data_IF_798478963026
#
_entry.id   IF_798478963026
#
_cell.length_a   1.000
_cell.length_b   1.000
_cell.length_c   1.000
_cell.angle_alpha   90.00
_cell.angle_beta   90.00
_cell.angle_gamma   90.00
#
_symmetry.space_group_name_H-M   'P 1'
#
loop_
_entity.id
_entity.type
_entity.pdbx_description
1 polymer ?
#
# COMPACT_ATOMS: atom_id res chain seq x y z
N UNK A 1 39.56 54.95 46.43
CA UNK A 1 39.05 54.39 48.03
C UNK A 1 37.72 53.43 48.11
N UNK A 2 37.76 52.04 48.42
CA UNK A 2 36.54 51.42 47.41
C UNK A 2 36.09 50.94 49.07
N UNK A 3 34.72 51.61 48.96
CA UNK A 3 33.55 51.61 49.70
C UNK A 3 33.11 50.23 50.85
N UNK A 4 33.25 50.22 51.57
CA UNK A 4 32.83 49.16 52.37
C UNK A 4 31.73 48.10 51.74
N UNK A 5 30.71 49.09 51.40
CA UNK A 5 29.50 48.63 50.25
C UNK A 5 29.73 47.63 49.16
N UNK A 6 31.15 48.90 48.77
CA UNK A 6 31.24 47.55 47.00
C UNK A 6 31.68 46.32 47.88
N UNK A 7 32.70 46.24 48.59
CA UNK A 7 33.30 44.84 49.11
C UNK A 7 32.05 44.28 49.64
N UNK A 8 31.13 44.54 50.25
CA UNK A 8 30.07 43.18 50.55
C UNK A 8 28.99 43.12 49.85
N UNK A 9 28.82 44.30 48.72
CA UNK A 9 27.95 43.95 47.56
C UNK A 9 28.89 42.85 46.12
N UNK A 10 30.15 43.00 45.84
CA UNK A 10 31.28 42.14 45.46
C UNK A 10 30.78 40.68 45.81
N UNK A 11 31.08 40.26 47.15
CA UNK A 11 31.53 38.82 47.93
C UNK A 11 30.14 38.28 47.45
N UNK A 12 28.78 39.01 47.76
CA UNK A 12 27.54 38.51 47.47
C UNK A 12 27.15 37.97 45.88
N UNK A 13 27.70 38.80 44.90
CA UNK A 13 27.83 38.67 43.36
C UNK A 13 28.78 37.37 43.72
N UNK A 14 28.95 37.10 44.28
CA UNK A 14 30.71 36.44 44.31
C UNK A 14 29.76 34.73 44.49
N UNK A 15 29.51 35.04 45.26
CA UNK A 15 28.50 33.72 46.30
C UNK A 15 27.06 33.31 45.17
N UNK A 16 27.00 34.13 44.93
CA UNK A 16 25.26 33.56 43.57
C UNK A 16 26.00 33.02 42.56
N UNK A 17 27.58 33.64 41.68
CA UNK A 17 28.10 33.06 40.53
C UNK A 17 28.16 32.00 40.88
N UNK A 18 29.37 31.64 42.19
CA UNK A 18 29.56 30.33 42.65
C UNK A 18 28.51 29.10 42.56
N UNK A 19 27.16 29.75 43.49
CA UNK A 19 26.25 28.74 42.80
C UNK A 19 25.34 28.50 41.75
N UNK A 20 25.28 29.34 41.20
CA UNK A 20 24.85 29.56 39.00
C UNK A 20 25.93 28.23 38.45
N UNK A 21 26.91 28.16 38.81
CA UNK A 21 28.17 27.42 38.12
C UNK A 21 27.79 26.50 38.65
N UNK A 22 27.61 26.06 39.95
CA UNK A 22 27.51 24.83 40.60
C UNK A 22 25.94 24.48 39.30
N UNK A 23 24.96 24.59 39.78
CA UNK A 23 23.68 24.32 39.06
C UNK A 23 23.89 24.33 37.48
N UNK A 24 24.58 25.15 36.96
CA UNK A 24 24.68 24.84 35.29
C UNK A 24 25.44 23.65 35.04
N UNK A 25 26.64 23.52 35.92
CA UNK A 25 27.06 21.79 36.04
C UNK A 25 27.16 20.57 36.71
N UNK A 26 25.61 20.79 37.65
CA UNK A 26 24.70 19.96 37.70
C UNK A 26 23.44 19.53 36.22
N UNK A 27 22.64 20.43 36.04
CA UNK A 27 22.17 20.81 34.09
C UNK A 27 22.71 19.87 33.03
N UNK A 28 24.06 20.24 33.15
CA UNK A 28 25.14 19.91 32.12
C UNK A 28 25.11 18.26 32.19
N UNK A 29 25.32 17.69 33.42
CA UNK A 29 25.24 16.58 33.70
C UNK A 29 24.30 15.69 33.27
N UNK A 30 23.27 16.31 34.01
CA UNK A 30 21.94 15.45 33.92
C UNK A 30 21.30 15.62 32.21
N UNK A 31 21.64 16.32 31.60
CA UNK A 31 21.60 16.27 29.87
C UNK A 31 22.19 15.37 29.24
N UNK A 32 23.51 15.17 29.59
CA UNK A 32 24.63 14.84 29.33
C UNK A 32 24.28 13.29 29.30
N UNK A 33 23.38 12.90 30.56
CA UNK A 33 23.26 11.12 30.85
C UNK A 33 21.65 11.46 29.83
N UNK A 34 20.51 12.28 29.70
CA UNK A 34 19.64 12.23 29.08
C UNK A 34 19.83 11.72 27.49
N UNK A 35 20.98 12.76 27.61
CA UNK A 35 21.67 12.85 26.07
C UNK A 35 21.84 10.58 25.54
N UNK A 36 22.56 10.07 26.60
CA UNK A 36 23.44 8.96 26.53
C UNK A 36 21.98 8.09 26.82
N UNK A 37 20.90 8.58 27.53
CA UNK A 37 19.60 7.25 27.49
C UNK A 37 19.19 7.43 26.09
N UNK A 38 18.85 8.55 25.40
CA UNK A 38 18.28 8.92 24.47
C UNK A 38 18.86 8.33 23.08
N UNK A 39 20.03 7.95 23.15
CA UNK A 39 21.27 7.71 22.47
C UNK A 39 21.51 5.82 22.53
N UNK A 40 21.10 5.24 23.61
CA UNK A 40 20.87 3.73 23.71
C UNK A 40 19.98 3.70 23.09
N UNK A 41 18.34 4.65 22.83
CA UNK A 41 17.64 4.10 21.85
C UNK A 41 17.38 4.44 20.66
N UNK A 42 18.53 4.74 20.21
CA UNK A 42 18.71 5.59 18.62
C UNK A 42 19.72 4.16 17.84
N UNK A 43 19.84 3.34 18.09
CA UNK A 43 20.40 2.28 16.38
C UNK A 43 19.47 2.85 15.65
N UNK A 44 19.52 4.39 14.73
CA UNK A 44 19.04 4.51 13.46
C UNK A 44 17.67 4.14 13.02
N UNK A 45 16.64 4.56 13.89
CA UNK A 45 15.35 5.08 13.22
C UNK A 45 15.41 6.22 12.07
N UNK A 46 15.92 5.83 11.08
CA UNK A 46 15.65 6.05 9.87
C UNK A 46 14.06 7.32 10.08
N UNK A 47 14.02 7.84 10.54
CA UNK A 47 12.67 8.50 10.18
C UNK A 47 12.30 9.10 8.81
N UNK A 48 11.92 8.04 8.02
CA UNK A 48 11.22 8.05 7.32
C UNK A 48 9.80 7.90 7.73
N UNK A 49 8.77 9.41 7.48
CA UNK A 49 7.69 9.50 7.42
C UNK A 49 7.25 8.42 6.71
N UNK A 50 7.19 7.14 6.98
CA UNK A 50 6.11 6.60 6.32
C UNK A 50 5.36 6.77 7.58
N UNK A 51 4.27 7.57 6.64
CA UNK A 51 2.53 7.55 7.30
C UNK A 51 2.15 5.84 6.67
N UNK A 52 2.95 5.15 7.77
CA UNK A 52 2.26 3.79 7.65
C UNK A 52 0.99 3.22 8.13
N UNK A 53 0.13 3.98 6.75
CA UNK A 53 -1.34 3.56 7.06
C UNK A 53 -1.51 2.22 6.87
N UNK A 54 -2.40 1.76 8.93
CA UNK A 54 -2.41 0.72 8.87
C UNK A 54 -3.69 0.19 7.88
N UNK A 55 -3.17 0.00 6.87
CA UNK A 55 -4.63 -0.48 5.74
C UNK A 55 -5.35 -1.80 6.82
N UNK A 56 -4.77 -2.40 7.60
CA UNK A 56 -5.76 -3.82 8.04
C UNK A 56 -7.02 -2.93 9.02
N UNK A 57 -7.04 -1.47 8.97
CA UNK A 57 -8.28 -0.76 9.57
C UNK A 57 -9.30 0.18 8.52
N UNK A 58 -8.74 -0.33 7.16
CA UNK A 58 -9.91 0.21 6.33
C UNK A 58 -10.44 -1.19 6.12
N UNK A 59 -12.23 -0.47 6.02
CA UNK A 59 -13.30 -1.40 5.47
C UNK A 59 -12.74 -2.22 4.20
N UNK A 60 -12.91 -3.39 3.96
CA UNK A 60 -12.83 -4.50 2.92
C UNK A 60 -13.73 -3.74 1.74
N UNK A 61 -14.74 -3.06 1.93
CA UNK A 61 -15.25 -2.60 0.84
C UNK A 61 -14.95 -1.32 0.29
N UNK A 62 -13.90 -0.61 1.16
CA UNK A 62 -13.52 0.83 0.78
C UNK A 62 -12.29 0.30 -0.14
N UNK A 63 -11.68 -0.70 -0.04
CA UNK A 63 -10.87 -0.99 -0.06
C UNK A 63 -11.30 -2.07 -1.88
N UNK A 64 -11.93 -2.69 -2.41
CA UNK A 64 -13.02 -3.13 -2.97
C UNK A 64 -13.04 -2.33 -3.97
N UNK A 65 -13.94 -1.06 -3.41
CA UNK A 65 -14.30 0.17 -4.05
C UNK A 65 -13.23 1.05 -5.23
N UNK A 66 -11.75 1.12 -4.42
CA UNK A 66 -10.81 1.81 -4.49
C UNK A 66 -10.12 1.00 -5.72
N UNK A 67 -10.02 -0.75 -5.38
CA UNK A 67 -9.54 -1.53 -6.24
C UNK A 67 -10.26 -1.69 -7.59
N UNK A 68 -11.84 -1.16 -7.42
CA UNK A 68 -12.37 -1.26 -9.08
C UNK A 68 -11.93 0.12 -9.38
N UNK A 69 -11.29 0.64 -9.31
CA UNK A 69 -10.50 1.52 -10.40
C UNK A 69 -9.23 0.42 -10.95
N UNK A 70 -9.13 -0.23 -10.63
CA UNK A 70 -7.79 -0.91 -11.05
C UNK A 70 -8.54 -2.35 -12.27
N UNK A 71 -8.58 -1.59 -13.60
CA UNK A 71 -9.12 -2.18 -14.97
C UNK A 71 -8.23 -2.86 -15.00
N UNK A 72 -6.87 -3.48 -14.96
CA UNK A 72 -6.21 -4.22 -15.42
C UNK A 72 -6.04 -5.46 -14.53
N UNK A 73 -5.44 -6.92 -15.31
CA UNK A 73 -4.98 -8.19 -14.53
C UNK A 73 -3.24 -7.63 -13.71
N UNK A 74 -2.21 -6.34 -14.58
CA UNK A 74 -1.23 -6.02 -14.25
C UNK A 74 -1.21 -5.58 -13.20
N UNK A 75 -2.68 -4.28 -13.04
CA UNK A 75 -2.49 -3.30 -11.77
C UNK A 75 -3.29 -3.77 -10.06
N UNK A 76 -3.95 -5.29 -10.91
CA UNK A 76 -4.46 -5.74 -9.51
C UNK A 76 -3.49 -6.81 -9.31
N UNK A 77 -2.71 -7.21 -10.00
CA UNK A 77 -1.37 -8.21 -9.59
C UNK A 77 -0.31 -7.15 -8.79
N UNK A 78 -0.05 -5.82 -9.11
CA UNK A 78 0.81 -5.11 -8.26
C UNK A 78 0.17 -4.24 -7.02
N UNK A 79 -1.14 -4.44 -7.05
CA UNK A 79 -1.98 -4.06 -5.79
C UNK A 79 -1.53 -5.76 -4.97
N UNK A 80 -1.50 -6.30 -5.30
CA UNK A 80 -1.64 -7.89 -4.12
C UNK A 80 -0.02 -7.78 -3.29
N UNK A 81 0.95 -7.35 -4.48
CA UNK A 81 2.34 -6.93 -4.03
C UNK A 81 2.46 -5.99 -3.48
N UNK A 82 1.57 -5.01 -3.06
CA UNK A 82 1.81 -3.88 -1.90
C UNK A 82 1.27 -4.53 -0.32
N UNK A 83 0.38 -5.67 -0.61
CA UNK A 83 0.00 -5.81 0.81
C UNK A 83 -0.58 -7.31 1.02
N UNK A 84 -0.28 -8.24 1.57
CA UNK A 84 -0.50 -9.81 1.71
C UNK A 84 -2.03 -9.64 2.18
N UNK A 85 -2.45 -8.93 2.53
CA UNK A 85 -4.45 -8.61 3.13
C UNK A 85 -4.94 -8.50 1.71
N UNK A 86 -4.62 -8.12 0.51
CA UNK A 86 -5.39 -8.02 -0.40
C UNK A 86 -5.41 -9.48 -1.66
N UNK A 87 -4.39 -10.36 -1.56
CA UNK A 87 -4.64 -11.38 -1.73
C UNK A 87 -4.96 -12.99 -1.06
N UNK A 88 -5.28 -12.21 0.42
CA UNK A 88 -5.97 -12.83 1.26
C UNK A 88 -7.28 -13.43 1.14
N UNK A 89 -7.67 -14.47 1.61
CA UNK A 89 -8.81 -14.82 1.68
C UNK A 89 -9.39 -14.91 3.03
N UNK A 90 -10.70 -13.90 3.44
CA UNK A 90 -11.46 -14.21 4.18
C UNK A 90 -12.31 -14.83 4.35
N UNK A 91 -12.22 -15.52 5.73
CA UNK A 91 -13.02 -16.64 6.01
C UNK A 91 -14.33 -16.34 6.52
N UNK A 92 -15.14 -14.83 6.26
CA UNK A 92 -16.09 -14.47 6.50
C UNK A 92 -17.17 -13.93 5.29
N UNK A 93 -16.56 -14.55 4.73
CA UNK A 93 -17.14 -13.79 3.00
C UNK A 93 -17.93 -14.52 2.46
N UNK A 94 -19.12 -14.39 2.32
CA UNK A 94 -20.10 -15.59 1.82
C UNK A 94 -19.63 -16.39 0.69
N UNK A 95 -19.07 -15.43 -0.28
CA UNK A 95 -18.13 -15.57 -1.41
C UNK A 95 -16.77 -15.71 -0.83
N UNK A 96 -16.15 -16.89 -0.29
CA UNK A 96 -14.77 -16.69 -0.11
C UNK A 96 -13.71 -16.25 -1.02
N UNK A 97 -13.91 -14.49 -1.38
CA UNK A 97 -12.97 -14.38 -2.54
C UNK A 97 -12.11 -13.46 -1.96
N UNK A 98 -10.42 -12.97 -2.19
CA UNK A 98 -10.15 -12.18 -1.82
C UNK A 98 -10.39 -10.91 -2.66
N UNK A 99 -10.23 -9.65 -2.29
CA UNK A 99 -10.18 -8.57 -2.68
C UNK A 99 -10.00 -8.12 -4.51
N UNK A 100 -8.71 -8.71 -4.48
CA UNK A 100 -8.16 -8.75 -5.71
C UNK A 100 -8.75 -9.94 -6.85
N UNK A 101 -9.37 -11.12 -6.34
CA UNK A 101 -10.40 -12.03 -6.88
C UNK A 101 -11.85 -11.54 -7.26
N UNK A 102 -12.29 -10.41 -6.55
CA UNK A 102 -13.43 -10.38 -6.51
C UNK A 102 -13.38 -8.85 -7.87
N UNK A 103 -12.51 -8.24 -7.56
CA UNK A 103 -12.07 -6.95 -8.14
C UNK A 103 -12.00 -7.54 -10.14
N UNK A 104 -11.29 -8.67 -9.96
CA UNK A 104 -10.82 -9.08 -11.20
C UNK A 104 -11.98 -9.27 -12.07
N UNK A 105 -12.90 -10.46 -11.11
CA UNK A 105 -14.52 -10.49 -11.51
C UNK A 105 -15.02 -9.59 -11.92
N UNK A 106 -14.77 -8.63 -11.55
CA UNK A 106 -15.99 -7.37 -11.37
C UNK A 106 -15.84 -6.98 -13.03
N UNK A 107 -14.06 -7.16 -13.01
CA UNK A 107 -13.52 -6.23 -14.31
C UNK A 107 -13.69 -6.78 -15.34
N UNK A 108 -13.64 -8.88 -15.43
CA UNK A 108 -14.14 -9.27 -16.32
C UNK A 108 -15.54 -9.23 -16.85
N UNK A 109 -16.36 -9.41 -15.79
CA UNK A 109 -17.86 -8.96 -16.40
C UNK A 109 -18.63 -8.26 -16.48
N UNK A 110 -17.99 -7.24 -16.41
CA UNK A 110 -18.39 -5.41 -16.75
C UNK A 110 -17.86 -5.26 -18.53
N UNK A 111 -17.03 -5.76 -18.84
CA UNK A 111 -16.42 -5.44 -20.20
C UNK A 111 -16.68 -6.84 -21.01
N UNK A 112 -16.41 -8.14 -20.72
CA UNK A 112 -16.54 -9.22 -21.58
C UNK A 112 -18.09 -9.38 -22.02
N UNK A 113 -18.59 -9.71 -23.31
CA UNK A 113 -19.92 -10.00 -23.90
C UNK A 113 -20.12 -11.83 -23.45
N UNK A 114 -21.20 -11.80 -23.08
CA UNK A 114 -21.50 -13.61 -23.42
C UNK A 114 -20.68 -14.30 -24.14
N UNK A 115 -20.58 -13.98 -25.42
CA UNK A 115 -19.75 -14.70 -26.32
C UNK A 115 -18.42 -14.73 -25.95
N UNK A 116 -17.86 -13.81 -25.02
CA UNK A 116 -16.69 -13.84 -24.75
C UNK A 116 -15.80 -14.19 -23.47
N UNK A 117 -17.21 -14.75 -22.91
CA UNK A 117 -17.18 -15.20 -21.27
C UNK A 117 -17.41 -17.10 -21.66
N UNK A 118 -18.46 -17.14 -22.73
CA UNK A 118 -18.48 -18.30 -23.08
C UNK A 118 -16.76 -19.12 -23.46
N UNK A 119 -15.84 -18.49 -24.00
CA UNK A 119 -14.63 -18.60 -24.50
C UNK A 119 -13.69 -18.79 -23.36
N UNK A 120 -13.59 -17.97 -22.32
CA UNK A 120 -12.77 -18.01 -21.18
C UNK A 120 -12.84 -19.28 -20.32
N UNK A 121 -11.87 -19.64 -19.67
CA UNK A 121 -11.64 -20.63 -18.86
C UNK A 121 -12.39 -20.73 -17.78
N UNK A 122 -13.30 -21.89 -17.08
CA UNK A 122 -14.14 -21.84 -16.09
C UNK A 122 -13.39 -21.78 -14.78
N UNK A 123 -14.17 -20.71 -13.96
CA UNK A 123 -13.52 -20.46 -12.50
C UNK A 123 -13.64 -21.82 -12.06
N UNK A 124 -12.78 -22.32 -11.74
CA UNK A 124 -12.32 -23.84 -11.06
C UNK A 124 -11.35 -23.24 -9.68
N UNK A 125 -11.97 -23.30 -8.53
CA UNK A 125 -11.30 -22.48 -7.18
C UNK A 125 -10.10 -23.27 -6.67
N UNK A 126 -9.13 -22.92 -6.90
CA UNK A 126 -7.52 -23.34 -6.74
C UNK A 126 -6.57 -24.12 -8.02
N UNK A 127 -7.30 -24.16 -9.09
CA UNK A 127 -6.61 -24.05 -10.87
C UNK A 127 -6.72 -22.82 -11.31
N UNK A 128 -7.93 -21.99 -11.45
CA UNK A 128 -7.86 -21.02 -12.06
C UNK A 128 -8.35 -19.73 -11.29
N UNK A 129 -7.64 -18.87 -11.29
CA UNK A 129 -8.11 -17.60 -10.84
C UNK A 129 -9.08 -16.58 -11.16
N UNK A 130 -9.96 -15.81 -11.12
CA UNK A 130 -10.28 -14.58 -11.80
C UNK A 130 -9.16 -13.67 -12.40
N UNK A 131 -8.09 -13.49 -11.22
CA UNK A 131 -6.70 -12.87 -11.74
C UNK A 131 -6.06 -13.60 -13.46
N UNK A 132 -5.89 -14.52 -13.38
CA UNK A 132 -5.81 -15.33 -14.61
C UNK A 132 -6.77 -15.27 -15.65
N UNK A 133 -8.39 -15.38 -15.39
CA UNK A 133 -9.05 -14.77 -16.21
C UNK A 133 -8.95 -13.89 -17.02
N UNK A 134 -8.79 -12.54 -16.41
CA UNK A 134 -8.60 -11.54 -17.16
C UNK A 134 -7.57 -11.17 -17.36
N UNK A 135 -6.48 -11.52 -16.97
CA UNK A 135 -5.19 -11.79 -17.98
C UNK A 135 -5.24 -12.34 -19.16
N UNK A 136 -6.35 -13.47 -19.22
CA UNK A 136 -6.35 -13.94 -20.52
C UNK A 136 -7.71 -13.24 -21.04
N UNK A 137 -7.99 -12.44 -20.48
CA UNK A 137 -9.25 -11.64 -21.48
C UNK A 137 -8.95 -10.45 -21.85
N UNK A 138 -7.74 -10.07 -21.45
CA UNK A 138 -6.36 -8.94 -22.06
C UNK A 138 -5.78 -9.47 -22.73
N UNK A 139 -5.46 -10.90 -23.34
CA UNK A 139 -4.31 -11.03 -24.38
C UNK A 139 -5.29 -12.36 -25.27
N UNK A 140 -6.57 -12.11 -25.28
CA UNK A 140 -8.08 -13.10 -26.19
C UNK A 140 -6.49 -13.73 -27.33
N UNK A 141 -5.87 -12.56 -28.17
CA UNK A 141 -5.33 -13.16 -29.42
C UNK A 141 -4.06 -13.62 -29.40
N UNK A 142 -3.29 -13.72 -28.03
CA UNK A 142 -2.10 -14.90 -28.03
C UNK A 142 -3.06 -16.30 -27.94
N UNK A 143 -4.35 -16.01 -27.68
CA UNK A 143 -4.44 -17.75 -27.40
C UNK A 143 -5.37 -18.09 -28.72
N UNK A 144 -5.80 -19.62 -29.31
CA UNK A 144 -6.57 -19.68 -30.70
C UNK A 144 -7.85 -19.54 -30.54
N UNK A 145 -8.09 -17.99 -30.12
CA UNK A 145 -9.54 -17.42 -29.98
C UNK A 145 -9.43 -16.12 -30.57
N UNK A 146 -9.84 -16.12 -31.54
CA UNK A 146 -9.99 -14.75 -32.30
C UNK A 146 -11.28 -13.42 -31.92
N UNK A 147 -10.96 -12.86 -30.47
CA UNK A 147 -11.97 -12.12 -30.12
C UNK A 147 -11.39 -10.82 -30.07
N UNK A 148 -12.44 -10.13 -30.66
CA UNK A 148 -12.37 -8.69 -30.30
C UNK A 148 -13.83 -7.86 -31.15
N UNK A 149 -13.33 -6.53 -30.85
CA UNK A 149 -14.42 -5.43 -31.59
C UNK A 149 -14.41 -5.25 -32.97
N UNK A 150 -13.46 -5.53 -33.41
CA UNK A 150 -12.81 -5.28 -35.03
C UNK A 150 -13.38 -6.84 -35.99
N UNK A 151 -13.77 -7.93 -35.29
CA UNK A 151 -13.82 -9.34 -35.71
C UNK A 151 -15.04 -10.11 -35.94
N UNK A 152 -15.90 -10.09 -36.99
CA UNK A 152 -16.92 -10.21 -37.15
C UNK A 152 -16.43 -11.97 -37.89
N UNK A 153 -17.07 -12.67 -36.97
CA UNK A 153 -17.16 -13.74 -37.29
C UNK A 153 -18.52 -14.61 -38.28
N UNK A 154 -18.08 -15.39 -39.23
CA UNK A 154 -19.14 -15.63 -40.56
C UNK A 154 -20.37 -16.40 -40.08
N UNK A 155 -20.89 -16.15 -39.91
CA UNK A 155 -22.68 -16.85 -40.15
C UNK A 155 -22.46 -17.47 -38.48
N UNK A 156 -22.43 -16.98 -37.27
CA UNK A 156 -21.78 -17.37 -36.28
C UNK A 156 -20.76 -18.71 -36.29
N UNK A 157 -20.32 -19.08 -36.88
CA UNK A 157 -18.82 -20.02 -36.90
C UNK A 157 -17.84 -19.53 -36.16
N UNK A 158 -17.34 -19.70 -35.25
CA UNK A 158 -16.28 -19.16 -34.46
C UNK A 158 -14.73 -19.97 -34.98
N UNK A 159 -14.98 -20.55 -35.84
CA UNK A 159 -13.57 -21.02 -36.87
C UNK A 159 -13.09 -20.11 -37.94
N UNK A 160 -14.57 -19.84 -38.20
CA UNK A 160 -14.30 -19.05 -39.81
C UNK A 160 -14.22 -17.35 -39.58
N UNK A 161 -12.77 -17.12 -39.44
CA UNK A 161 -12.67 -15.26 -39.47
C UNK A 161 -13.10 -14.89 -41.06
N UNK A 162 -13.82 -13.94 -41.39
CA UNK A 162 -13.97 -12.94 -42.81
C UNK A 162 -13.07 -12.04 -42.65
N UNK A 163 -12.32 -12.04 -43.47
CA UNK A 163 -11.73 -10.58 -43.68
C UNK A 163 -12.53 -9.49 -44.19
N UNK A 164 -12.48 -8.35 -43.76
CA UNK A 164 -13.31 -7.36 -43.94
C UNK A 164 -13.10 -6.77 -45.36
N UNK A 165 -13.72 -7.34 -46.28
CA UNK A 165 -13.13 -6.87 -47.49
C UNK A 165 -13.29 -5.31 -47.82
N UNK A 166 -12.15 -4.76 -48.35
CA UNK A 166 -12.50 -3.10 -48.73
C UNK A 166 -13.81 -2.94 -49.69
#
# INVERSE_FOLDING_TARGET
MMTSEDCDSNAELRRRNAELESEIGKLRLENAQLRRLERSDHEVLRVVVTTAVDISRLAESLVAQISSFLGTARELRNLTLTCKSFGFRQPTSTLNWSVVEEVARQAVCSRATDDEMGCLPQYVRGTVTWLSILHRYEHLLEFDVLLGDYIEHGNGDKTAVCATGE
#
